data_IF_619564294408
#
_entry.id   IF_619564294408
#
_cell.length_a   1.000
_cell.length_b   1.000
_cell.length_c   1.000
_cell.angle_alpha   90.00
_cell.angle_beta   90.00
_cell.angle_gamma   90.00
#
_symmetry.space_group_name_H-M   'P 1'
#
loop_
_entity.id
_entity.type
_entity.pdbx_description
1 polymer ?
#
# COMPACT_ATOMS: atom_id res chain seq x y z
N UNK A 1 25.90 15.04 8.28
CA UNK A 1 24.69 15.04 8.96
C UNK A 1 24.34 15.42 10.66
N UNK A 2 24.24 15.76 11.12
CA UNK A 2 24.10 16.02 13.06
C UNK A 2 22.73 15.79 14.11
N UNK A 3 22.51 15.01 14.85
CA UNK A 3 21.16 14.95 15.99
C UNK A 3 21.72 15.26 17.14
N UNK A 4 20.81 15.84 17.73
CA UNK A 4 21.20 16.09 19.09
C UNK A 4 20.28 15.47 20.39
N UNK A 5 20.59 15.13 21.67
CA UNK A 5 19.61 13.89 22.53
C UNK A 5 20.38 15.05 23.42
N UNK A 6 19.50 15.20 24.56
CA UNK A 6 19.84 16.29 25.56
C UNK A 6 20.84 17.62 25.18
N UNK A 7 21.79 17.44 25.35
CA UNK A 7 23.02 19.02 25.36
C UNK A 7 23.84 18.14 24.02
N UNK A 8 23.82 16.42 24.20
CA UNK A 8 25.05 15.98 23.12
C UNK A 8 24.82 15.93 21.92
N UNK A 9 25.38 16.14 21.10
CA UNK A 9 25.47 16.43 19.56
C UNK A 9 25.85 14.99 19.09
N UNK A 10 25.64 14.10 18.20
CA UNK A 10 26.03 13.27 17.55
C UNK A 10 26.27 13.26 15.81
N UNK A 11 27.06 12.82 15.00
CA UNK A 11 27.34 12.85 14.02
C UNK A 11 26.93 11.75 13.31
N UNK A 12 25.47 12.12 12.60
CA UNK A 12 25.12 10.69 11.62
C UNK A 12 26.08 10.83 10.55
N UNK A 13 26.42 9.22 9.84
CA UNK A 13 27.09 8.87 8.76
C UNK A 13 26.02 8.46 7.81
N UNK A 14 26.40 8.99 6.25
CA UNK A 14 25.16 7.77 5.89
C UNK A 14 25.98 6.70 5.01
N UNK A 15 24.89 5.54 5.10
CA UNK A 15 25.11 4.72 4.67
C UNK A 15 24.03 4.12 3.28
N UNK A 16 22.63 4.61 3.45
CA UNK A 16 22.48 4.78 1.77
C UNK A 16 20.92 5.96 1.93
N UNK A 17 21.52 6.75 0.80
CA UNK A 17 20.97 8.07 0.45
C UNK A 17 19.20 7.59 -0.29
N UNK A 18 19.01 6.40 -0.57
CA UNK A 18 17.94 6.16 -0.89
C UNK A 18 16.81 5.69 -0.10
N UNK A 19 17.34 5.75 0.97
CA UNK A 19 16.37 4.84 2.06
C UNK A 19 16.60 5.85 2.98
N UNK A 20 17.82 7.27 3.14
CA UNK A 20 17.49 7.59 4.23
C UNK A 20 18.21 7.41 5.42
N UNK A 21 19.10 6.23 5.30
CA UNK A 21 19.35 5.59 6.46
C UNK A 21 21.08 5.98 6.66
N UNK A 22 21.04 6.45 7.74
CA UNK A 22 22.75 6.42 8.78
C UNK A 22 22.96 5.15 9.78
N UNK A 23 24.19 5.57 10.03
CA UNK A 23 24.91 5.09 11.40
C UNK A 23 25.15 6.68 12.47
N UNK A 24 25.10 6.39 13.53
CA UNK A 24 25.35 6.65 14.31
C UNK A 24 26.38 6.56 15.49
N UNK A 25 27.70 6.62 16.29
CA UNK A 25 28.26 6.24 17.27
C UNK A 25 27.80 6.54 18.27
N UNK A 26 27.47 5.87 19.20
CA UNK A 26 26.48 6.35 20.23
C UNK A 26 27.59 6.45 21.76
N UNK A 27 26.94 7.27 22.80
CA UNK A 27 28.07 7.48 23.66
C UNK A 27 28.02 6.50 24.73
N UNK A 28 28.09 4.82 24.48
CA UNK A 28 27.93 3.78 24.88
C UNK A 28 29.20 3.15 24.34
N UNK A 29 29.84 3.72 22.97
CA UNK A 29 31.01 3.00 22.17
C UNK A 29 30.42 2.32 20.85
N UNK A 30 28.57 1.86 21.22
CA UNK A 30 28.15 1.22 19.59
C UNK A 30 28.26 2.17 18.63
N UNK A 31 28.11 1.26 17.38
CA UNK A 31 27.38 2.14 16.32
C UNK A 31 25.84 1.36 16.65
N UNK A 32 24.66 2.51 15.92
CA UNK A 32 23.44 1.78 15.37
C UNK A 32 23.18 2.67 14.51
N UNK A 33 22.22 2.03 13.38
CA UNK A 33 22.14 2.25 12.30
C UNK A 33 20.51 2.64 12.07
N UNK A 34 19.57 3.29 11.77
CA UNK A 34 18.78 3.83 11.78
C UNK A 34 18.36 5.00 10.31
N UNK A 35 17.03 5.06 10.29
CA UNK A 35 15.93 6.21 9.27
C UNK A 35 15.91 7.42 9.88
N UNK A 36 16.13 8.24 9.54
CA UNK A 36 15.74 9.66 9.92
C UNK A 36 14.08 9.57 9.33
N UNK A 37 13.39 9.72 10.71
CA UNK A 37 11.75 9.42 10.69
C UNK A 37 11.40 10.57 11.50
N UNK A 38 9.76 10.87 11.73
CA UNK A 38 9.19 11.33 12.87
C UNK A 38 9.49 10.20 14.12
N UNK A 39 9.82 10.74 15.25
CA UNK A 39 9.35 9.97 16.46
C UNK A 39 7.93 9.23 16.36
N UNK A 40 8.14 8.04 16.34
CA UNK A 40 7.22 7.66 16.20
C UNK A 40 6.45 6.65 17.80
N UNK A 41 5.45 6.65 18.00
CA UNK A 41 5.03 5.64 19.52
C UNK A 41 5.12 4.10 19.12
N UNK A 42 5.81 3.51 19.99
CA UNK A 42 5.40 2.05 19.83
C UNK A 42 3.88 1.88 20.49
N UNK A 43 3.55 0.65 19.71
CA UNK A 43 2.39 -0.54 20.36
C UNK A 43 2.80 -1.57 20.14
N UNK A 44 2.93 -2.39 21.39
CA UNK A 44 3.45 -3.41 21.65
C UNK A 44 4.91 -4.12 20.67
N UNK A 45 6.14 -2.59 20.90
CA UNK A 45 6.91 -2.54 20.40
C UNK A 45 7.16 -2.84 18.93
N UNK A 46 5.87 -2.51 18.21
CA UNK A 46 5.88 -1.89 16.70
C UNK A 46 5.35 -0.39 16.62
N UNK A 47 5.92 0.37 15.57
CA UNK A 47 5.84 1.62 15.40
C UNK A 47 4.13 1.56 14.69
N UNK A 48 3.25 3.28 15.98
CA UNK A 48 1.94 3.06 15.51
C UNK A 48 1.62 4.07 14.70
N UNK A 49 0.92 3.56 13.51
CA UNK A 49 0.32 4.21 12.45
C UNK A 49 -1.31 4.12 12.41
N UNK A 50 -1.34 5.31 12.37
CA UNK A 50 -2.94 6.02 12.13
C UNK A 50 -3.49 6.20 10.58
N UNK A 51 -4.47 5.60 10.07
CA UNK A 51 -5.30 5.52 9.02
C UNK A 51 -6.40 6.69 8.87
N UNK A 52 -6.02 7.86 8.69
CA UNK A 52 -6.98 9.12 8.45
C UNK A 52 -7.19 8.85 6.87
N UNK A 53 -7.63 8.35 6.31
CA UNK A 53 -8.04 8.23 5.03
C UNK A 53 -9.50 8.67 4.84
N UNK A 54 -10.07 7.83 5.70
CA UNK A 54 -11.42 8.41 5.39
C UNK A 54 -12.50 8.89 6.84
N UNK A 55 -11.68 9.66 7.36
CA UNK A 55 -11.82 10.07 8.83
C UNK A 55 -11.49 11.52 8.90
N UNK A 56 -12.31 12.41 9.79
CA UNK A 56 -11.97 13.74 9.56
C UNK A 56 -12.44 14.56 8.55
N UNK A 57 -13.32 14.16 7.56
CA UNK A 57 -14.26 14.78 6.79
C UNK A 57 -15.66 15.01 7.24
N UNK A 58 -14.90 16.60 7.41
CA UNK A 58 -16.16 17.39 8.06
C UNK A 58 -15.70 18.72 8.63
N UNK A 59 -14.82 19.25 8.56
CA UNK A 59 -13.72 20.37 9.29
C UNK A 59 -13.49 21.83 8.38
N UNK A 60 -14.79 22.39 7.76
CA UNK A 60 -14.95 23.70 7.40
C UNK A 60 -14.51 24.72 8.82
N UNK A 61 -14.68 23.99 10.13
CA UNK A 61 -15.10 25.24 10.92
C UNK A 61 -14.28 24.94 12.53
N UNK A 62 -13.04 23.95 12.30
CA UNK A 62 -12.47 23.62 13.78
C UNK A 62 -13.23 22.96 14.93
N UNK A 63 -14.44 22.69 14.59
CA UNK A 63 -14.76 21.56 15.76
C UNK A 63 -15.14 20.20 15.12
N UNK A 64 -15.33 19.61 16.35
CA UNK A 64 -15.05 18.01 16.68
C UNK A 64 -15.60 17.34 15.74
N UNK A 65 -14.39 16.72 14.99
CA UNK A 65 -14.41 15.23 14.22
C UNK A 65 -15.67 14.77 13.81
N UNK A 66 -16.40 14.78 12.59
CA UNK A 66 -17.33 14.32 11.78
C UNK A 66 -17.01 13.03 11.27
N UNK A 67 -17.27 12.04 11.88
CA UNK A 67 -16.57 10.66 10.62
C UNK A 67 -17.92 10.26 9.50
N UNK A 68 -17.94 11.48 8.92
CA UNK A 68 -18.98 11.37 7.76
C UNK A 68 -18.51 11.21 6.84
N UNK A 69 -18.12 10.05 6.51
CA UNK A 69 -17.01 10.08 5.01
C UNK A 69 -18.01 9.18 4.30
N UNK A 70 -18.32 9.45 2.93
CA UNK A 70 -18.58 9.20 1.65
C UNK A 70 -17.86 8.15 1.15
N UNK A 71 -18.11 6.56 0.72
CA UNK A 71 -17.65 5.64 0.41
C UNK A 71 -17.60 5.64 -0.98
N UNK A 72 -16.37 6.07 -1.00
CA UNK A 72 -16.00 5.76 -2.57
C UNK A 72 -16.57 4.32 -3.52
N UNK A 73 -17.26 4.76 -4.64
CA UNK A 73 -17.36 3.35 -5.55
C UNK A 73 -16.28 3.26 -6.62
N UNK A 74 -16.84 4.32 -7.49
CA UNK A 74 -15.37 4.39 -8.45
C UNK A 74 -14.92 6.26 -8.51
N UNK A 75 -13.74 6.75 -9.12
CA UNK A 75 -13.30 8.03 -9.18
C UNK A 75 -12.26 7.99 -10.48
N UNK A 76 -12.26 9.12 -10.85
CA UNK A 76 -11.51 9.45 -11.97
C UNK A 76 -9.53 8.87 -11.70
N UNK A 77 -9.58 9.34 -10.55
CA UNK A 77 -8.20 8.29 -10.97
C UNK A 77 -7.79 7.00 -10.56
N UNK A 78 -9.03 6.25 -10.25
CA UNK A 78 -9.12 4.89 -10.59
C UNK A 78 -9.09 4.68 -11.74
N UNK A 79 -9.70 5.12 -12.92
CA UNK A 79 -9.88 5.00 -14.35
C UNK A 79 -8.97 5.18 -14.77
N UNK A 80 -8.37 6.59 -14.72
CA UNK A 80 -6.51 6.31 -15.41
C UNK A 80 -5.93 5.17 -15.02
N UNK A 81 -5.56 5.35 -13.95
CA UNK A 81 -5.31 3.60 -13.60
C UNK A 81 -4.88 2.16 -14.49
N UNK A 82 -6.86 2.33 -14.26
CA UNK A 82 -7.62 0.97 -14.97
C UNK A 82 -7.43 1.39 -17.00
N UNK A 83 -7.24 2.31 -17.13
CA UNK A 83 -6.67 3.02 -19.02
C UNK A 83 -5.05 2.52 -18.87
N UNK A 84 -4.61 2.74 -17.61
CA UNK A 84 -2.76 2.36 -18.11
C UNK A 84 -2.61 1.25 -17.68
N UNK A 85 -3.39 0.32 -16.97
CA UNK A 85 -3.12 -0.97 -16.79
C UNK A 85 -3.34 -1.74 -18.77
N UNK A 86 -4.43 -1.34 -18.58
CA UNK A 86 -4.82 -1.84 -19.97
C UNK A 86 -4.00 -1.46 -21.44
N UNK A 87 -3.44 -0.06 -21.45
CA UNK A 87 -2.50 0.09 -22.10
C UNK A 87 -1.11 -0.65 -22.32
N UNK A 88 -0.46 -0.74 -20.94
CA UNK A 88 0.73 -1.66 -20.85
C UNK A 88 0.62 -2.96 -21.24
N UNK A 89 -0.65 -4.06 -20.88
CA UNK A 89 -1.14 -4.80 -21.60
C UNK A 89 -1.05 -5.09 -22.89
N UNK A 90 -1.06 -3.71 -23.16
CA UNK A 90 -1.82 -3.89 -25.02
C UNK A 90 0.11 -3.51 -25.30
N UNK A 91 1.09 -3.09 -24.80
CA UNK A 91 2.39 -2.92 -25.50
C UNK A 91 1.82 -1.59 -25.57
N UNK A 92 1.22 -0.48 -25.46
CA UNK A 92 1.35 1.17 -25.62
C UNK A 92 2.07 1.38 -24.55
N UNK A 93 2.96 2.05 -24.49
CA UNK A 93 3.65 2.21 -22.93
C UNK A 93 3.85 3.61 -22.35
N UNK A 94 3.70 4.57 -23.64
CA UNK A 94 3.72 6.02 -24.21
C UNK A 94 2.48 6.25 -23.43
N UNK A 95 1.07 5.77 -23.95
CA UNK A 95 -0.32 6.48 -23.41
C UNK A 95 -0.17 5.70 -22.16
N UNK A 96 0.50 4.97 -21.32
CA UNK A 96 0.47 3.89 -20.08
C UNK A 96 1.57 5.17 -19.32
N UNK A 97 2.08 5.59 -19.63
CA UNK A 97 2.95 6.56 -19.06
C UNK A 97 2.10 7.95 -18.55
N UNK A 98 2.00 8.46 -19.75
CA UNK A 98 0.87 9.53 -19.39
C UNK A 98 0.19 9.89 -18.76
N UNK A 99 -1.27 8.29 -18.47
CA UNK A 99 -1.97 8.28 -17.48
C UNK A 99 -1.59 7.97 -16.44
N UNK A 100 -0.41 6.90 -16.29
CA UNK A 100 0.15 6.78 -14.80
C UNK A 100 0.90 8.12 -13.97
N UNK A 101 1.11 9.08 -14.58
CA UNK A 101 1.97 10.30 -14.46
C UNK A 101 0.98 11.48 -14.17
N UNK A 102 -0.57 11.84 -14.94
CA UNK A 102 -1.71 12.05 -14.21
C UNK A 102 -1.82 12.17 -12.64
N UNK A 103 -1.66 10.75 -12.71
CA UNK A 103 -1.83 9.90 -11.01
C UNK A 103 -1.02 10.55 -10.08
N UNK A 104 0.20 10.20 -10.58
CA UNK A 104 1.67 10.27 -9.63
C UNK A 104 1.96 12.28 -9.72
N UNK A 105 2.37 12.88 -10.56
CA UNK A 105 2.04 14.32 -10.60
C UNK A 105 1.28 15.02 -9.80
N UNK A 106 -0.14 14.56 -9.50
CA UNK A 106 -0.85 15.38 -8.49
C UNK A 106 -0.40 15.17 -7.12
N UNK A 107 0.05 13.99 -7.03
CA UNK A 107 0.59 13.61 -5.60
C UNK A 107 2.09 13.95 -5.31
N UNK A 108 2.65 13.66 -6.17
CA UNK A 108 4.79 14.62 -6.25
C UNK A 108 4.60 14.89 -7.23
N UNK A 109 4.43 16.61 -7.69
CA UNK A 109 4.98 17.48 -8.36
C UNK A 109 6.11 17.49 -9.07
N UNK A 110 6.71 17.08 -10.32
CA UNK A 110 7.72 16.99 -10.96
C UNK A 110 8.49 15.43 -10.49
N UNK A 111 7.55 14.87 -10.34
CA UNK A 111 8.46 13.56 -9.52
C UNK A 111 7.69 11.84 -10.50
N UNK A 112 7.29 12.51 -11.99
CA UNK A 112 6.33 11.43 -12.80
C UNK A 112 7.73 10.55 -13.34
N UNK A 113 7.04 9.47 -13.83
CA UNK A 113 7.94 8.50 -14.33
C UNK A 113 8.45 8.92 -15.85
N UNK A 114 9.78 8.88 -15.85
CA UNK A 114 10.44 9.06 -17.23
C UNK A 114 10.35 8.25 -18.14
N UNK A 115 10.43 6.78 -17.64
CA UNK A 115 10.12 5.90 -18.85
C UNK A 115 9.42 4.94 -17.83
N UNK A 116 8.66 4.10 -19.29
CA UNK A 116 7.69 2.84 -19.03
C UNK A 116 7.71 2.01 -20.29
N UNK A 117 7.92 1.12 -19.75
CA UNK A 117 8.54 -0.49 -20.57
C UNK A 117 7.81 -1.82 -20.18
N UNK A 118 8.38 -2.78 -21.24
CA UNK A 118 7.95 -3.90 -20.61
C UNK A 118 8.29 -4.40 -19.51
N UNK A 119 9.64 -4.65 -19.04
CA UNK A 119 10.43 -4.69 -17.27
C UNK A 119 9.98 -4.11 -16.45
N UNK A 120 9.15 -2.81 -16.55
CA UNK A 120 9.04 -2.03 -15.47
C UNK A 120 7.39 -1.49 -15.31
N UNK A 121 6.42 -1.49 -16.33
CA UNK A 121 5.62 -1.16 -16.49
C UNK A 121 3.98 -1.44 -15.57
N UNK A 122 4.24 -3.19 -15.31
CA UNK A 122 3.78 -3.99 -13.87
C UNK A 122 3.86 -3.26 -12.49
N UNK A 123 5.00 -3.38 -12.15
CA UNK A 123 5.26 -3.17 -10.83
C UNK A 123 4.83 -1.49 -10.60
N UNK A 124 5.36 -0.47 -11.35
CA UNK A 124 5.18 1.10 -11.59
C UNK A 124 3.39 1.17 -11.18
N UNK A 125 2.85 0.41 -12.25
CA UNK A 125 1.66 0.69 -12.36
C UNK A 125 0.50 0.08 -10.99
N UNK A 126 0.97 -1.12 -10.82
CA UNK A 126 0.49 -1.51 -9.54
C UNK A 126 1.08 -0.98 -8.36
N UNK A 127 2.16 -0.35 -8.23
CA UNK A 127 2.48 0.44 -6.77
C UNK A 127 1.51 1.82 -7.13
N UNK A 128 1.36 2.63 -7.81
CA UNK A 128 0.76 3.65 -7.92
C UNK A 128 -0.80 3.26 -7.99
N UNK A 129 -1.33 2.03 -8.69
CA UNK A 129 -2.89 1.61 -7.73
C UNK A 129 -3.01 1.36 -6.30
N UNK A 130 -1.51 1.04 -5.52
CA UNK A 130 -1.79 0.53 -4.20
C UNK A 130 -1.49 1.69 -3.61
N UNK A 131 -0.83 2.60 -3.60
CA UNK A 131 -0.90 4.04 -3.42
C UNK A 131 -2.42 4.35 -3.46
N UNK A 132 -2.79 4.96 -4.52
CA UNK A 132 -3.91 5.71 -4.48
C UNK A 132 -5.06 4.94 -4.36
N UNK A 133 -5.47 4.07 -4.62
CA UNK A 133 -6.36 2.89 -3.79
C UNK A 133 -6.38 2.51 -2.88
N UNK A 134 -5.46 2.96 -1.96
CA UNK A 134 -4.92 2.04 -0.38
C UNK A 134 -6.57 2.49 0.22
N UNK A 135 -6.75 1.22 0.90
CA UNK A 135 -8.15 1.04 2.07
C UNK A 135 -9.41 1.80 1.03
N UNK A 136 -9.39 1.38 -0.22
CA UNK A 136 -10.73 1.69 -0.72
C UNK A 136 -11.10 0.19 -1.74
N UNK A 137 -10.81 -1.03 -0.99
CA UNK A 137 -11.22 -2.18 -1.01
C UNK A 137 -10.70 -2.80 -1.96
N UNK A 138 -9.45 -2.44 -2.90
CA UNK A 138 -9.52 -2.42 -4.33
C UNK A 138 -7.85 -3.43 -4.71
N UNK A 139 -7.17 -3.81 -3.41
CA UNK A 139 -5.78 -4.29 -3.27
C UNK A 139 -5.61 -6.15 -3.77
N UNK A 140 -6.41 -6.25 -3.02
CA UNK A 140 -6.72 -8.42 -2.91
C UNK A 140 -7.23 -8.68 -4.50
N UNK A 141 -8.14 -7.81 -5.14
CA UNK A 141 -8.95 -8.21 -6.25
C UNK A 141 -7.73 -7.76 -7.18
N UNK A 142 -6.77 -6.10 -7.20
CA UNK A 142 -6.12 -6.63 -8.23
C UNK A 142 -4.36 -7.28 -7.96
N UNK A 143 -4.46 -7.92 -7.16
CA UNK A 143 -3.24 -9.02 -7.10
C UNK A 143 -3.85 -10.03 -7.70
N UNK A 144 -4.94 -10.38 -7.01
CA UNK A 144 -5.01 -12.49 -7.75
C UNK A 144 -5.59 -11.79 -9.15
N UNK A 145 -6.33 -11.39 -9.78
CA UNK A 145 -6.85 -10.85 -11.21
C UNK A 145 -5.33 -10.75 -11.99
N UNK A 146 -4.47 -10.14 -11.33
CA UNK A 146 -3.50 -10.14 -12.54
C UNK A 146 -2.34 -11.34 -12.16
N UNK A 147 -2.87 -12.96 -11.48
CA UNK A 147 -2.51 -13.83 -10.88
C UNK A 147 -1.07 -14.00 -10.23
N UNK A 148 -1.40 -12.61 -9.15
CA UNK A 148 -0.43 -12.97 -8.64
C UNK A 148 -0.57 -13.32 -6.96
N UNK A 149 0.60 -13.50 -6.21
CA UNK A 149 0.18 -14.24 -4.59
C UNK A 149 0.09 -12.59 -3.94
N UNK A 150 -0.33 -12.54 -2.65
CA UNK A 150 -0.84 -11.61 -2.17
C UNK A 150 0.56 -11.64 -0.66
N UNK A 151 1.24 -10.87 -0.48
CA UNK A 151 2.58 -11.05 0.43
C UNK A 151 2.08 -9.52 1.49
N UNK A 152 2.25 -10.50 2.53
CA UNK A 152 1.48 -9.40 3.84
C UNK A 152 3.49 -9.33 4.58
N UNK A 153 4.72 -9.46 4.01
CA UNK A 153 5.93 -9.07 4.46
C UNK A 153 6.06 -7.99 4.93
N UNK A 154 5.42 -7.27 6.78
CA UNK A 154 5.86 -6.36 7.20
C UNK A 154 5.47 -6.55 8.58
N UNK A 155 6.33 -5.92 9.45
CA UNK A 155 5.98 -5.94 11.04
C UNK A 155 4.36 -6.07 11.14
N UNK A 156 3.71 -7.20 12.20
CA UNK A 156 2.44 -6.82 12.89
C UNK A 156 1.92 -8.55 13.78
N UNK A 157 0.53 -8.15 14.14
CA UNK A 157 0.05 -9.40 14.26
C UNK A 157 -0.01 -10.52 13.33
N UNK A 158 -0.10 -10.26 12.14
CA UNK A 158 -0.33 -11.09 11.85
C UNK A 158 0.38 -12.15 11.30
N UNK A 159 0.40 -13.08 10.40
CA UNK A 159 1.36 -14.36 10.30
C UNK A 159 2.55 -12.98 9.01
N UNK A 160 3.76 -12.37 9.20
CA UNK A 160 3.78 -12.30 7.80
C UNK A 160 4.93 -13.05 7.23
N UNK A 161 4.77 -14.13 7.24
CA UNK A 161 5.47 -15.06 6.74
C UNK A 161 4.71 -15.92 5.66
N UNK A 162 3.00 -15.64 6.05
CA UNK A 162 2.08 -16.46 4.73
C UNK A 162 2.00 -15.61 3.87
N UNK A 163 1.75 -16.77 2.45
CA UNK A 163 1.81 -15.47 1.16
C UNK A 163 0.49 -16.66 0.96
N UNK A 164 -0.21 -15.92 0.44
CA UNK A 164 -1.77 -16.74 -0.64
C UNK A 164 -1.48 -16.26 -1.85
N UNK A 165 -1.65 -17.61 -3.03
CA UNK A 165 -1.43 -17.76 -4.33
C UNK A 165 -2.59 -17.31 -4.77
N UNK A 166 -2.86 -16.44 -6.26
CA UNK A 166 -4.19 -16.61 -6.60
C UNK A 166 -5.07 -17.56 -6.68
N UNK A 167 -4.33 -18.92 -6.90
CA UNK A 167 -4.82 -20.29 -6.53
C UNK A 167 -5.42 -20.94 -5.47
N UNK A 168 -5.35 -20.22 -3.83
CA UNK A 168 -5.38 -20.40 -2.85
C UNK A 168 -7.11 -20.73 -2.86
N UNK A 169 -7.83 -21.73 -1.91
CA UNK A 169 -8.82 -21.64 -1.64
C UNK A 169 -9.47 -20.87 -0.26
N UNK A 170 -8.37 -19.59 0.00
CA UNK A 170 -9.18 -18.30 0.62
C UNK A 170 -8.94 -17.26 -0.07
N UNK A 171 -9.13 -17.60 -1.80
CA UNK A 171 -9.45 -16.54 -2.21
C UNK A 171 -10.94 -15.92 -2.51
N UNK A 172 -11.66 -17.61 -2.85
CA UNK A 172 -13.13 -17.18 -3.05
C UNK A 172 -13.67 -17.19 -1.97
N UNK A 173 -14.68 -16.67 -1.25
CA UNK A 173 -15.49 -16.63 -0.31
C UNK A 173 -16.38 -17.78 -0.26
N UNK A 174 -16.48 -18.33 1.21
CA UNK A 174 -17.38 -19.22 1.37
C UNK A 174 -18.80 -18.91 0.95
N UNK A 175 -19.55 -19.96 0.68
CA UNK A 175 -21.06 -19.47 0.32
C UNK A 175 -21.74 -19.66 1.56
N UNK A 176 -22.59 -18.51 2.45
CA UNK A 176 -23.18 -18.93 3.51
C UNK A 176 -24.12 -20.15 3.73
N UNK A 177 -24.18 -20.90 4.89
CA UNK A 177 -25.09 -22.20 4.76
C UNK A 177 -26.24 -22.23 4.52
N UNK A 178 -26.51 -21.27 5.04
CA UNK A 178 -28.43 -21.00 4.63
C UNK A 178 -28.70 -20.37 3.51
N UNK A 179 -27.76 -20.23 2.44
CA UNK A 179 -28.18 -20.00 1.18
C UNK A 179 -28.13 -21.44 0.99
N UNK A 180 -26.95 -22.45 0.80
CA UNK A 180 -26.66 -23.29 0.72
C UNK A 180 -28.27 -24.56 1.21
N UNK A 181 -28.69 -24.46 2.42
CA UNK A 181 -29.74 -24.78 3.08
C UNK A 181 -31.07 -24.79 2.25
N UNK A 182 -31.22 -23.65 1.65
CA UNK A 182 -32.39 -22.85 1.14
C UNK A 182 -32.60 -22.86 -0.54
N UNK A 183 -31.63 -23.40 -1.16
CA UNK A 183 -31.49 -23.61 -2.39
C UNK A 183 -31.92 -25.08 -2.86
N UNK A 184 -33.34 -25.20 -3.97
CA UNK A 184 -34.01 -26.34 -4.14
C UNK A 184 -33.03 -27.36 -5.01
N UNK A 185 -31.45 -26.83 -5.65
CA UNK A 185 -31.63 -27.71 -6.09
C UNK A 185 -29.35 -28.14 -5.74
N UNK A 186 -28.82 -29.29 -6.11
CA UNK A 186 -27.68 -28.86 -5.83
C UNK A 186 -26.69 -27.72 -5.54
N UNK A 187 -26.28 -27.37 -4.44
CA UNK A 187 -25.05 -25.99 -4.14
C UNK A 187 -24.33 -26.69 -3.82
N UNK A 188 -23.28 -26.64 -4.09
CA UNK A 188 -21.95 -27.54 -3.17
C UNK A 188 -21.18 -25.72 -2.44
N UNK A 189 -20.16 -25.94 -1.66
CA UNK A 189 -19.36 -25.16 -1.38
C UNK A 189 -18.36 -24.79 -2.01
N UNK A 190 -17.16 -24.06 -2.44
CA UNK A 190 -16.61 -23.57 -2.76
C UNK A 190 -14.94 -24.67 -2.21
N UNK A 191 -13.73 -24.51 -3.00
CA UNK A 191 -13.22 -25.46 -2.32
C UNK A 191 -12.93 -24.86 -0.82
N UNK A 192 -12.14 -25.46 0.03
CA UNK A 192 -12.09 -25.49 1.65
C UNK A 192 -10.72 -26.31 1.75
N UNK A 193 -9.96 -26.40 0.53
CA UNK A 193 -8.33 -26.69 0.67
C UNK A 193 -7.85 -26.49 -0.59
N UNK A 194 -6.40 -26.49 -0.43
CA UNK A 194 -5.54 -26.75 -1.62
C UNK A 194 -4.28 -27.39 -1.45
#
# INVERSE_FOLDING_TARGET
MTCKEGETNYTLSLINSSEEKYSINYSDGQTYSGVIDYEIELSSGQPKFYILKCSNEGTASGEAESQLHSPVISRLGEVYLNRAEAYAKKGDYSHAQADLNIIRERSLPGRGYNDLNASNAKVRIEKERQLELAYQAERSYDVFRNCETLTRKYPGVHDAMLEIPATDYRVIYFIPQSAINSYPGTLTQNPTSN
#
